data_IF_708683179384
#
_entry.id   IF_708683179384
#
_cell.length_a   1.000
_cell.length_b   1.000
_cell.length_c   1.000
_cell.angle_alpha   90.00
_cell.angle_beta   90.00
_cell.angle_gamma   90.00
#
_symmetry.space_group_name_H-M   'P 1'
#
loop_
_entity.id
_entity.type
_entity.pdbx_description
1 polymer ?
#
# COMPACT_ATOMS: atom_id res chain seq x y z
N UNK A 1 -21.16 -6.82 18.38
CA UNK A 1 -19.93 -6.98 18.07
C UNK A 1 -19.51 -7.56 19.46
N UNK A 2 -18.57 -8.40 19.70
CA UNK A 2 -18.04 -8.89 21.19
C UNK A 2 -16.73 -7.93 20.56
N UNK A 3 -16.13 -7.59 21.55
CA UNK A 3 -15.40 -6.70 22.45
C UNK A 3 -14.03 -8.14 22.20
N UNK A 4 -12.85 -7.67 21.55
CA UNK A 4 -12.01 -8.56 21.59
C UNK A 4 -11.19 -8.47 23.09
N UNK A 5 -10.73 -9.66 23.10
CA UNK A 5 -10.48 -10.11 24.65
C UNK A 5 -8.92 -9.57 25.05
N UNK A 6 -8.21 -9.52 23.39
CA UNK A 6 -6.71 -8.71 23.66
C UNK A 6 -6.55 -7.66 22.54
N UNK A 7 -5.85 -6.92 23.28
CA UNK A 7 -5.02 -6.06 21.76
C UNK A 7 -4.76 -6.31 20.45
N UNK A 8 -4.82 -6.32 19.68
CA UNK A 8 -4.19 -6.62 17.93
C UNK A 8 -2.54 -6.10 18.47
N UNK A 9 -1.76 -6.74 17.94
CA UNK A 9 -0.34 -6.27 17.72
C UNK A 9 0.04 -5.57 16.91
N UNK A 10 0.62 -4.16 16.78
CA UNK A 10 1.10 -3.23 15.74
C UNK A 10 1.20 -3.95 14.77
N UNK A 11 2.16 -5.13 14.03
CA UNK A 11 2.33 -6.01 13.35
C UNK A 11 0.96 -6.50 12.71
N UNK A 12 0.07 -7.13 13.33
CA UNK A 12 -1.18 -7.47 13.11
C UNK A 12 -1.98 -6.24 11.95
N UNK A 13 -1.70 -5.43 12.63
CA UNK A 13 -2.75 -4.52 12.59
C UNK A 13 -2.29 -3.88 10.72
N UNK A 14 -1.05 -3.62 11.32
CA UNK A 14 -0.15 -3.31 9.16
C UNK A 14 -0.74 -4.00 8.63
N UNK A 15 -0.27 -4.96 8.85
CA UNK A 15 -0.42 -6.34 7.59
C UNK A 15 -1.92 -6.20 7.32
N UNK A 16 -3.15 -6.11 7.89
CA UNK A 16 -4.48 -5.78 7.79
C UNK A 16 -4.58 -4.90 6.73
N UNK A 17 -4.33 -3.46 7.11
CA UNK A 17 -4.46 -2.18 6.76
C UNK A 17 -3.17 -2.47 5.44
N UNK A 18 -2.03 -2.75 4.95
CA UNK A 18 -1.41 -3.19 3.56
C UNK A 18 -2.25 -2.39 2.39
N UNK A 19 -3.33 -3.09 2.11
CA UNK A 19 -4.28 -2.87 0.82
C UNK A 19 -4.84 -2.25 0.62
N UNK A 20 -5.11 -1.13 1.80
CA UNK A 20 -4.98 0.27 1.73
C UNK A 20 -3.86 1.35 0.90
N UNK A 21 -2.74 0.98 1.82
CA UNK A 21 -2.00 1.67 0.87
C UNK A 21 -1.58 1.70 -0.16
N UNK A 22 -1.36 -0.03 -0.94
CA UNK A 22 -1.35 -0.09 -1.98
C UNK A 22 -2.28 0.75 -2.84
N UNK A 23 -3.65 0.93 -2.57
CA UNK A 23 -4.47 1.61 -3.28
C UNK A 23 -4.68 2.86 -3.07
N UNK A 24 -4.36 3.65 -2.21
CA UNK A 24 -3.82 5.00 -1.83
C UNK A 24 -2.66 5.46 -3.18
N UNK A 25 -2.02 4.07 -2.78
CA UNK A 25 -0.63 4.61 -3.98
C UNK A 25 -0.83 4.60 -5.32
N UNK A 26 -2.27 3.37 -6.10
CA UNK A 26 -2.38 3.36 -7.14
C UNK A 26 -3.04 4.44 -7.46
N UNK A 27 -4.13 5.21 -6.58
CA UNK A 27 -5.07 6.45 -6.64
C UNK A 27 -4.12 7.45 -6.63
N UNK A 28 -3.11 7.87 -6.07
CA UNK A 28 -2.07 9.14 -6.40
C UNK A 28 -1.38 8.92 -7.66
N UNK A 29 -0.82 7.60 -8.02
CA UNK A 29 -0.24 7.36 -9.42
C UNK A 29 -1.03 8.07 -10.72
N UNK A 30 -2.60 7.72 -10.18
CA UNK A 30 -3.64 8.20 -11.44
C UNK A 30 -3.57 9.43 -11.48
N UNK A 31 -4.01 10.35 -10.28
CA UNK A 31 -4.40 11.17 -10.08
C UNK A 31 -3.77 12.56 -10.23
N UNK A 32 -2.23 12.03 -9.76
CA UNK A 32 -1.32 13.36 -9.13
C UNK A 32 0.12 13.20 -10.13
N UNK A 33 0.91 14.13 -10.79
CA UNK A 33 2.08 13.95 -10.72
C UNK A 33 3.22 13.57 -10.42
N UNK A 34 2.69 13.38 -8.65
CA UNK A 34 3.87 12.33 -7.68
C UNK A 34 3.63 10.77 -8.01
N UNK A 35 4.87 10.03 -8.20
CA UNK A 35 4.94 8.59 -8.17
C UNK A 35 5.58 8.25 -6.55
N UNK A 36 4.00 7.59 -6.70
CA UNK A 36 4.38 7.30 -5.12
C UNK A 36 4.53 5.30 -5.42
N UNK A 37 5.13 4.68 -4.83
CA UNK A 37 5.69 3.57 -4.29
C UNK A 37 4.91 2.75 -3.93
N UNK A 38 4.54 1.37 -4.53
CA UNK A 38 3.49 0.48 -4.20
C UNK A 38 4.35 -0.53 -3.29
N UNK A 39 5.23 -0.98 -3.65
CA UNK A 39 5.77 -2.28 -3.19
C UNK A 39 7.19 -1.78 -3.31
N UNK A 40 7.94 -2.85 -2.30
CA UNK A 40 9.55 -2.54 -2.21
C UNK A 40 10.48 -2.64 -3.31
N UNK A 41 9.62 -4.08 -4.22
CA UNK A 41 9.74 -4.37 -5.73
C UNK A 41 8.73 -4.12 -6.44
N UNK A 42 8.59 -3.76 -7.32
CA UNK A 42 7.70 -2.82 -8.28
C UNK A 42 8.19 -4.28 -9.89
N UNK A 43 8.10 -5.18 -9.24
CA UNK A 43 8.49 -6.71 -10.37
C UNK A 43 7.48 -6.46 -10.77
N UNK A 44 7.28 -6.36 -12.03
CA UNK A 44 6.03 -6.26 -13.17
C UNK A 44 5.59 -5.64 -14.25
N UNK A 45 5.97 -4.50 -13.52
CA UNK A 45 5.88 -3.03 -14.96
C UNK A 45 7.02 -2.98 -15.26
N UNK A 46 7.48 -3.12 -16.80
CA UNK A 46 8.00 -1.93 -17.40
C UNK A 46 8.14 -0.66 -17.51
N UNK A 47 8.77 -0.26 -16.01
CA UNK A 47 8.67 1.21 -15.84
C UNK A 47 9.21 1.69 -17.67
N UNK A 48 8.28 2.41 -18.09
CA UNK A 48 8.98 3.06 -19.57
C UNK A 48 10.24 4.20 -18.63
N UNK A 49 11.43 3.78 -19.68
CA UNK A 49 12.87 4.43 -19.53
C UNK A 49 12.33 6.17 -19.83
N UNK A 50 12.04 7.14 -19.05
CA UNK A 50 11.82 8.59 -19.36
C UNK A 50 13.38 8.61 -19.72
N UNK A 51 13.37 9.04 -20.98
CA UNK A 51 14.83 9.70 -21.42
C UNK A 51 14.85 10.92 -20.97
#
# INVERSE_FOLDING_TARGET
>A
MGKPKKRTSPRKTGTRRSHLVVKLARAVNKKSPVKAYTTAKESGKKLAATK
#
